data_IF_453720375490
#
_entry.id   IF_453720375490
#
_cell.length_a   1.000
_cell.length_b   1.000
_cell.length_c   1.000
_cell.angle_alpha   90.00
_cell.angle_beta   90.00
_cell.angle_gamma   90.00
#
_symmetry.space_group_name_H-M   'P 1'
#
loop_
_entity.id
_entity.type
_entity.pdbx_description
1 polymer ?
#
# COMPACT_ATOMS: atom_id res chain seq x y z
N UNK A 1 -25.03 7.34 -10.87
CA UNK A 1 -24.80 5.51 -10.92
C UNK A 1 -23.45 6.02 -11.66
N UNK A 2 -21.99 5.63 -11.49
CA UNK A 2 -21.14 5.88 -11.62
C UNK A 2 -20.84 4.95 -13.05
N UNK A 3 -20.87 5.46 -14.35
CA UNK A 3 -21.14 4.29 -15.44
C UNK A 3 -19.69 4.02 -16.05
N UNK A 4 -18.74 4.96 -15.69
CA UNK A 4 -17.25 4.99 -15.92
C UNK A 4 -16.28 4.95 -14.65
N UNK A 5 -14.62 4.51 -14.88
CA UNK A 5 -13.72 4.00 -13.83
C UNK A 5 -12.91 2.98 -13.55
N UNK A 6 -12.08 2.70 -13.34
CA UNK A 6 -11.33 1.94 -13.75
C UNK A 6 -12.05 0.49 -13.24
N UNK A 7 -12.77 0.27 -12.48
CA UNK A 7 -13.68 -1.00 -11.77
C UNK A 7 -15.20 -1.22 -12.39
N UNK A 8 -15.38 -0.28 -13.43
CA UNK A 8 -16.40 -0.62 -14.08
C UNK A 8 -17.78 0.38 -13.49
N UNK A 9 -19.13 0.13 -13.95
CA UNK A 9 -20.16 0.51 -13.61
C UNK A 9 -20.52 -0.04 -11.72
N UNK A 10 -20.39 1.38 -11.03
CA UNK A 10 -20.27 1.15 -9.53
C UNK A 10 -21.92 1.83 -9.33
N UNK A 11 -22.43 0.71 -8.24
CA UNK A 11 -23.64 1.18 -7.71
C UNK A 11 -24.03 1.88 -6.88
N UNK A 12 -23.12 1.54 -5.91
CA UNK A 12 -22.66 2.67 -4.49
C UNK A 12 -21.24 1.93 -3.62
N UNK A 13 -21.35 3.23 -3.36
CA UNK A 13 -20.16 3.15 -2.24
C UNK A 13 -20.13 3.72 -0.95
N UNK A 14 -19.17 2.96 0.26
CA UNK A 14 -19.06 3.04 1.64
C UNK A 14 -17.46 3.32 1.73
N UNK A 15 -17.60 4.20 2.66
CA UNK A 15 -15.66 4.72 3.31
C UNK A 15 -15.84 4.86 4.71
N UNK A 16 -14.71 4.76 5.40
CA UNK A 16 -14.85 4.95 6.72
C UNK A 16 -13.52 5.08 6.81
N UNK A 17 -13.08 5.99 7.87
CA UNK A 17 -11.54 6.14 8.68
C UNK A 17 -11.35 5.70 9.52
N UNK A 18 -10.88 4.84 9.99
CA UNK A 18 -10.58 5.00 11.65
C UNK A 18 -8.59 5.42 11.82
N UNK A 19 -8.85 5.48 13.33
CA UNK A 19 -7.10 6.00 13.83
C UNK A 19 -6.60 4.51 14.40
N UNK A 20 -5.52 3.90 13.20
CA UNK A 20 -4.82 2.49 13.77
C UNK A 20 -4.03 3.35 14.41
N UNK A 21 -3.26 2.34 15.67
CA UNK A 21 -1.88 2.60 16.47
C UNK A 21 -0.59 3.72 16.15
N UNK A 22 -0.79 4.69 16.79
CA UNK A 22 0.24 5.50 16.52
C UNK A 22 -0.43 6.67 15.32
N UNK A 23 -1.85 6.84 15.62
CA UNK A 23 -2.57 7.64 14.91
C UNK A 23 -2.20 7.92 13.47
N UNK A 24 -1.83 6.36 12.85
CA UNK A 24 -2.00 6.69 11.34
C UNK A 24 -3.52 6.43 10.97
N UNK A 25 -4.19 6.93 10.05
CA UNK A 25 -5.74 6.62 9.13
C UNK A 25 -5.58 5.17 8.58
N UNK A 26 -6.12 4.62 8.50
CA UNK A 26 -7.14 3.46 7.89
C UNK A 26 -8.42 3.30 7.18
N UNK A 27 -7.87 3.41 5.85
CA UNK A 27 -9.35 3.71 5.09
C UNK A 27 -9.83 2.11 5.12
N UNK A 28 -11.02 2.02 5.38
CA UNK A 28 -12.18 1.34 5.02
C UNK A 28 -13.07 1.14 3.96
N UNK A 29 -13.13 0.48 2.68
CA UNK A 29 -13.70 0.58 1.75
C UNK A 29 -14.46 -0.21 1.42
N UNK A 30 -15.97 -0.18 1.22
CA UNK A 30 -16.88 -1.16 0.58
C UNK A 30 -17.46 -0.54 -0.66
N UNK A 31 -17.60 -1.24 -1.93
CA UNK A 31 -17.94 -0.94 -2.97
C UNK A 31 -18.38 -2.21 -3.39
N UNK A 32 -19.67 -1.53 -4.34
CA UNK A 32 -20.75 -2.18 -4.61
C UNK A 32 -20.76 -2.37 -6.45
N UNK A 33 -20.34 -3.36 -6.89
CA UNK A 33 -20.39 -3.46 -8.44
C UNK A 33 -21.81 -3.68 -9.11
N UNK A 34 -22.16 -2.58 -10.45
CA UNK A 34 -23.50 -3.08 -10.95
C UNK A 34 -23.18 -4.39 -12.28
N UNK A 35 -22.26 -5.25 -12.10
CA UNK A 35 -21.63 -6.24 -13.07
C UNK A 35 -21.11 -7.44 -11.93
N UNK A 36 -21.06 -8.79 -12.48
CA UNK A 36 -20.74 -9.74 -12.06
C UNK A 36 -19.36 -10.35 -11.87
N UNK A 37 -18.13 -9.00 -11.26
CA UNK A 37 -17.19 -9.12 -11.10
C UNK A 37 -16.65 -10.45 -9.80
N UNK A 38 -15.80 -10.50 -9.60
CA UNK A 38 -15.60 -11.67 -8.63
C UNK A 38 -14.11 -11.15 -8.22
N UNK A 39 -13.55 -11.71 -6.90
CA UNK A 39 -11.96 -11.48 -6.68
C UNK A 39 -11.06 -12.30 -7.65
N UNK A 40 -11.80 -13.62 -8.04
CA UNK A 40 -10.11 -14.10 -8.59
C UNK A 40 -10.19 -13.46 -10.41
N UNK A 41 -11.38 -12.84 -10.74
CA UNK A 41 -11.54 -11.75 -12.04
C UNK A 41 -10.30 -10.77 -11.94
N UNK A 42 -11.04 -10.01 -10.94
CA UNK A 42 -9.93 -8.80 -10.19
C UNK A 42 -8.56 -9.21 -10.52
N UNK A 43 -8.19 -10.78 -9.84
CA UNK A 43 -6.69 -11.30 -9.97
C UNK A 43 -5.93 -11.35 -11.47
N UNK A 44 -7.09 -11.98 -12.02
CA UNK A 44 -7.06 -12.28 -13.49
C UNK A 44 -6.74 -10.31 -14.07
N UNK A 45 -7.46 -9.75 -13.96
CA UNK A 45 -7.49 -8.11 -14.53
C UNK A 45 -6.02 -7.10 -14.66
N UNK A 46 -5.57 -7.76 -13.29
CA UNK A 46 -4.49 -6.56 -12.47
C UNK A 46 -3.02 -7.37 -13.14
N UNK A 47 -3.32 -8.48 -14.33
CA UNK A 47 -2.09 -8.88 -14.87
C UNK A 47 -2.14 -8.45 -16.26
N UNK A 48 -3.11 -8.18 -16.68
CA UNK A 48 -2.96 -7.09 -18.06
C UNK A 48 -2.45 -5.37 -17.77
N UNK A 49 -1.79 -4.91 -18.82
CA UNK A 49 -1.07 -3.93 -18.13
C UNK A 49 -1.65 -2.60 -17.59
N UNK A 50 -2.32 -2.82 -19.16
CA UNK A 50 -3.31 -1.27 -19.26
C UNK A 50 -4.36 -0.94 -18.22
N UNK A 51 -4.44 -2.39 -18.00
CA UNK A 51 -6.01 -2.29 -16.89
C UNK A 51 -4.97 -2.08 -15.36
N UNK A 52 -4.01 -2.14 -15.12
CA UNK A 52 -3.03 -2.03 -13.94
C UNK A 52 -2.49 -0.59 -13.85
N UNK A 53 -2.10 -0.10 -14.96
CA UNK A 53 -1.59 1.09 -15.09
C UNK A 53 -2.87 2.23 -15.00
N UNK A 54 -4.06 1.81 -15.05
CA UNK A 54 -5.27 2.69 -15.07
C UNK A 54 -5.90 2.59 -13.33
N UNK A 55 -5.09 1.30 -12.45
CA UNK A 55 -5.45 0.81 -11.11
C UNK A 55 -4.50 1.84 -10.64
N UNK A 56 -3.50 1.75 -11.17
CA UNK A 56 -2.45 2.47 -9.95
C UNK A 56 -2.78 3.95 -9.69
N UNK A 57 -3.03 4.78 -11.14
CA UNK A 57 -3.43 6.02 -11.67
C UNK A 57 -4.28 6.32 -10.78
N UNK A 58 -5.65 5.87 -10.34
CA UNK A 58 -6.52 6.12 -9.90
C UNK A 58 -6.47 6.01 -8.47
N UNK A 59 -5.41 4.73 -7.98
CA UNK A 59 -4.84 4.62 -6.16
C UNK A 59 -4.08 5.86 -6.03
N UNK A 60 -3.03 6.33 -7.21
CA UNK A 60 -2.28 7.27 -6.55
C UNK A 60 -3.39 9.19 -6.42
N UNK A 61 -4.29 8.85 -7.09
CA UNK A 61 -4.80 9.65 -6.97
C UNK A 61 -5.93 10.33 -6.15
N UNK A 62 -6.18 8.82 -5.27
CA UNK A 62 -7.22 8.90 -3.94
C UNK A 62 -6.39 8.84 -2.59
N UNK A 63 -4.85 8.05 -2.58
CA UNK A 63 -4.23 7.31 -1.78
C UNK A 63 -2.76 8.89 -1.61
N UNK A 64 -3.37 10.48 -0.81
CA UNK A 64 -2.48 11.16 -0.36
C UNK A 64 -1.90 10.88 0.60
N UNK A 65 -0.13 11.41 0.48
CA UNK A 65 0.30 11.09 2.03
C UNK A 65 1.57 12.25 2.03
N UNK A 66 1.55 13.01 3.14
CA UNK A 66 2.33 14.63 2.87
C UNK A 66 3.30 14.30 3.66
N UNK A 67 4.37 14.09 3.17
CA UNK A 67 5.69 13.14 2.93
C UNK A 67 6.72 13.79 2.34
N UNK A 68 6.54 14.76 1.53
CA UNK A 68 6.80 15.66 0.63
C UNK A 68 8.15 15.84 1.24
N UNK A 69 8.46 16.31 2.49
CA UNK A 69 9.17 17.29 2.72
C UNK A 69 10.26 16.10 3.78
N UNK A 70 9.96 14.77 3.44
CA UNK A 70 10.49 13.91 3.94
C UNK A 70 11.42 13.47 3.00
N UNK A 71 11.41 13.37 1.69
CA UNK A 71 12.53 13.12 0.52
C UNK A 71 13.41 13.33 0.15
N UNK A 72 14.10 14.44 0.32
CA UNK A 72 15.26 15.12 0.57
C UNK A 72 16.30 14.92 1.48
N UNK A 73 16.03 13.80 2.59
CA UNK A 73 16.95 13.91 3.49
C UNK A 73 17.83 12.41 3.73
N UNK A 74 17.19 11.39 2.62
CA UNK A 74 17.32 10.87 2.52
C UNK A 74 18.86 10.49 1.71
N UNK A 75 19.51 11.02 0.60
CA UNK A 75 20.43 11.14 -0.08
C UNK A 75 21.87 11.31 0.35
N UNK A 76 21.96 11.92 2.04
CA UNK A 76 23.37 12.39 2.51
C UNK A 76 23.92 10.95 3.24
N UNK A 77 23.63 10.40 3.51
CA UNK A 77 24.42 9.25 4.75
C UNK A 77 24.71 7.82 4.32
N UNK A 78 25.16 8.00 2.43
CA UNK A 78 26.12 6.17 2.43
C UNK A 78 27.51 6.73 1.31
N UNK A 79 28.21 7.43 2.31
CA UNK A 79 29.86 8.02 2.26
C UNK A 79 30.22 6.95 2.94
N UNK A 80 31.05 5.78 2.20
CA UNK A 80 31.85 4.66 2.06
C UNK A 80 32.60 4.39 3.97
N UNK A 81 31.96 3.91 4.69
CA UNK A 81 33.10 3.04 5.61
C UNK A 81 33.00 1.77 5.88
N UNK A 82 33.25 1.57 4.91
CA UNK A 82 34.12 -0.29 4.83
C UNK A 82 35.03 -0.50 5.09
N UNK A 83 36.00 -0.53 6.58
CA UNK A 83 36.70 -0.95 7.21
C UNK A 83 36.57 -1.26 8.06
N UNK A 84 36.70 -2.70 8.56
CA UNK A 84 36.62 -3.11 9.89
C UNK A 84 34.90 -3.38 10.32
N UNK A 85 34.18 -4.51 9.97
CA UNK A 85 33.71 -5.51 11.11
C UNK A 85 33.85 -6.57 11.33
N UNK A 86 35.25 -6.42 12.66
CA UNK A 86 35.18 -7.75 13.54
C UNK A 86 33.80 -7.96 13.96
N UNK A 87 33.63 -9.34 14.00
CA UNK A 87 32.61 -10.02 14.22
C UNK A 87 32.03 -9.89 16.13
N UNK A 88 30.62 -10.30 16.20
CA UNK A 88 29.95 -9.94 17.35
C UNK A 88 29.17 -11.25 17.27
N UNK A 89 29.08 -12.45 18.11
CA UNK A 89 28.40 -13.71 18.57
C UNK A 89 26.74 -13.76 18.36
N UNK A 90 26.32 -15.09 17.50
CA UNK A 90 25.22 -15.09 17.80
C UNK A 90 24.17 -15.38 18.80
N UNK A 91 22.87 -13.96 19.29
CA UNK A 91 22.64 -14.16 20.59
C UNK A 91 21.48 -15.89 20.25
N UNK A 92 21.37 -16.88 21.64
CA UNK A 92 20.90 -18.31 21.28
C UNK A 92 19.24 -17.75 21.59
N UNK A 93 18.32 -18.30 20.87
CA UNK A 93 17.07 -18.66 21.28
C UNK A 93 16.34 -18.91 22.46
N UNK A 94 17.11 -19.43 23.10
CA UNK A 94 16.03 -20.14 24.71
C UNK A 94 16.22 -19.42 25.44
N UNK A 95 15.39 -18.37 25.85
CA UNK A 95 14.39 -18.10 26.99
C UNK A 95 13.42 -17.00 26.73
N UNK A 96 11.77 -17.67 26.51
CA UNK A 96 10.48 -16.73 26.81
C UNK A 96 9.70 -17.90 26.93
N UNK A 97 9.59 -18.52 28.03
CA UNK A 97 8.32 -18.73 28.46
C UNK A 97 8.19 -18.72 30.05
N UNK A 98 7.81 -18.09 30.61
CA UNK A 98 6.82 -17.56 31.99
C UNK A 98 5.87 -16.88 32.04
#
# INVERSE_FOLDING_TARGET
>A
MIVDGVLGPVKAYFGTVESQGCGSLHLHLLIWLDHDMKPADMKAKVQNADFREKLKAYLEDIIKEDLDEFKDKQVFSYSEDTTSRNMSPRLSKDNIYA
#
